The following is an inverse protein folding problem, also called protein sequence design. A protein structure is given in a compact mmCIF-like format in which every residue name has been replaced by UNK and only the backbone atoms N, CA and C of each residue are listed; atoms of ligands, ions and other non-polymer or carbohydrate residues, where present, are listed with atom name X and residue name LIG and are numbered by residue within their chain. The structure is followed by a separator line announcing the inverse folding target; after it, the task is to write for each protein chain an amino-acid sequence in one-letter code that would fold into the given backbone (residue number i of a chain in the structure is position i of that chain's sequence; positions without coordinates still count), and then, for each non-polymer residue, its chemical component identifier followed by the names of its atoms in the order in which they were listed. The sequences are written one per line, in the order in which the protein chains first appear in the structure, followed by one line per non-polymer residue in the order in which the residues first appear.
data_IF_533128529772
#
_entry.id   IF_533128529772
#
_cell.length_a   1.000
_cell.length_b   1.000
_cell.length_c   1.000
_cell.angle_alpha   90.00
_cell.angle_beta   90.00
_cell.angle_gamma   90.00
#
_symmetry.space_group_name_H-M   'P 1'
#
loop_
_entity.id
_entity.type
_entity.pdbx_description
1 polymer ?
#
# COMPACT_ATOMS: atom_id res chain seq x y z
N UNK A 1 -19.14 23.23 -21.44
CA UNK A 1 -19.76 22.94 -20.61
C UNK A 1 -19.45 21.05 -20.58
N UNK A 2 -18.14 20.40 -20.72
CA UNK A 2 -17.65 19.58 -20.32
C UNK A 2 -16.48 19.53 -18.68
N UNK A 3 -16.27 21.04 -18.18
CA UNK A 3 -14.92 20.93 -17.42
C UNK A 3 -15.59 20.58 -16.27
N UNK A 4 -16.48 20.52 -15.97
CA UNK A 4 -16.76 20.29 -14.37
C UNK A 4 -16.52 18.98 -14.31
N UNK A 5 -16.16 18.11 -14.56
CA UNK A 5 -15.82 16.47 -14.43
C UNK A 5 -14.55 16.56 -13.97
N UNK A 6 -13.84 17.52 -14.56
CA UNK A 6 -12.33 17.82 -14.67
C UNK A 6 -11.95 17.70 -13.18
N UNK A 7 -13.05 19.33 -12.76
CA UNK A 7 -12.86 19.44 -11.45
C UNK A 7 -13.20 19.14 -9.73
N UNK A 8 -13.94 17.90 -9.88
CA UNK A 8 -13.69 16.93 -8.64
C UNK A 8 -12.79 16.25 -8.37
N UNK A 9 -11.81 15.55 -8.85
CA UNK A 9 -11.05 15.38 -8.51
C UNK A 9 -9.83 16.24 -8.57
N UNK A 10 -8.92 16.38 -6.97
CA UNK A 10 -8.01 17.46 -6.48
C UNK A 10 -6.64 17.25 -6.91
N UNK A 11 -6.78 18.10 -8.04
CA UNK A 11 -5.33 18.26 -8.74
C UNK A 11 -4.78 17.69 -9.89
N UNK A 12 -3.60 17.93 -10.69
CA UNK A 12 -3.33 17.92 -11.69
C UNK A 12 -3.07 16.30 -11.72
N UNK A 13 -2.96 15.59 -13.32
CA UNK A 13 -2.90 14.12 -12.85
C UNK A 13 -1.50 13.53 -12.24
N UNK A 14 -0.46 14.47 -12.30
CA UNK A 14 0.91 14.24 -11.35
C UNK A 14 0.37 14.16 -10.23
N UNK A 15 -0.68 14.85 -9.59
CA UNK A 15 -0.79 14.58 -8.06
C UNK A 15 -1.57 13.41 -7.59
N UNK A 16 -2.42 13.17 -8.40
CA UNK A 16 -2.66 11.79 -8.41
C UNK A 16 -2.17 10.93 -8.40
N UNK A 17 -1.15 10.41 -9.43
CA UNK A 17 -0.18 9.74 -9.64
C UNK A 17 0.65 9.48 -7.99
N UNK A 18 1.14 10.51 -7.32
CA UNK A 18 1.77 10.87 -5.93
C UNK A 18 1.11 10.36 -5.14
N UNK A 19 0.13 10.74 -5.25
CA UNK A 19 -1.30 10.14 -3.80
C UNK A 19 -1.61 8.75 -4.42
N UNK A 20 -1.52 8.01 -5.23
CA UNK A 20 -1.54 6.62 -5.87
C UNK A 20 -0.40 5.86 -4.92
N UNK A 21 0.56 6.65 -5.29
CA UNK A 21 2.29 6.40 -4.94
C UNK A 21 2.28 5.95 -3.48
N UNK A 22 1.60 7.01 -2.73
CA UNK A 22 1.94 7.12 -1.12
C UNK A 22 0.91 6.19 -0.67
N UNK A 23 -0.29 6.45 -1.44
CA UNK A 23 -0.94 4.59 -1.01
C UNK A 23 -0.94 3.32 -0.80
N UNK A 24 -0.07 3.39 -1.82
CA UNK A 24 0.97 1.75 -2.30
C UNK A 24 1.93 1.67 -1.44
N UNK A 25 2.43 2.71 -1.27
CA UNK A 25 3.56 3.01 0.00
C UNK A 25 3.28 2.56 1.33
N UNK A 26 2.58 3.02 1.46
CA UNK A 26 1.51 2.73 3.01
C UNK A 26 0.81 1.66 2.95
N UNK A 27 0.70 0.58 2.18
CA UNK A 27 0.17 -0.86 2.40
C UNK A 27 1.20 -1.43 2.45
N UNK A 28 2.65 -1.50 1.46
CA UNK A 28 3.41 -1.74 1.63
C UNK A 28 3.83 -2.04 3.17
N UNK A 29 4.11 -0.82 3.31
CA UNK A 29 4.53 -0.26 4.99
C UNK A 29 3.81 -1.20 5.93
N UNK A 30 2.32 -0.83 5.56
CA UNK A 30 1.67 -1.99 6.58
C UNK A 30 1.64 -3.36 6.44
N UNK A 31 2.09 -4.26 5.71
CA UNK A 31 2.43 -5.08 5.06
C UNK A 31 3.68 -5.62 6.24
N UNK A 32 4.75 -4.93 5.96
CA UNK A 32 5.68 -5.34 6.65
C UNK A 32 5.71 -5.13 7.56
N UNK A 33 4.97 -4.22 8.28
CA UNK A 33 4.90 -3.65 9.96
C UNK A 33 3.95 -4.84 10.60
N UNK A 34 3.09 -5.11 9.85
CA UNK A 34 1.68 -5.90 10.80
C UNK A 34 1.71 -7.57 10.21
N UNK A 35 1.18 -7.51 8.42
CA UNK A 35 0.91 -8.79 7.41
C UNK A 35 2.20 -9.64 8.17
N UNK A 36 3.51 -9.24 7.70
CA UNK A 36 4.90 -10.00 7.81
C UNK A 36 4.75 -10.75 9.72
N UNK A 37 4.53 -10.12 10.91
CA UNK A 37 4.59 -10.35 11.61
C UNK A 37 3.50 -11.63 11.79
N UNK A 38 2.49 -11.13 11.13
CA UNK A 38 1.37 -12.35 11.58
C UNK A 38 1.73 -13.38 10.84
N UNK A 39 2.01 -13.32 9.33
CA UNK A 39 2.37 -14.25 8.51
C UNK A 39 3.31 -15.41 9.06
N UNK A 40 4.15 -14.92 9.91
CA UNK A 40 5.17 -15.45 10.05
C UNK A 40 5.19 -16.40 11.45
N UNK A 41 3.96 -16.05 12.38
CA UNK A 41 3.42 -16.84 13.86
C UNK A 41 1.83 -17.80 13.06
N UNK A 42 1.10 -17.07 11.64
CA UNK A 42 0.13 -18.08 11.09
C UNK A 42 1.03 -19.17 10.28
N UNK A 43 2.35 -19.09 9.29
CA UNK A 43 2.91 -20.02 8.91
C UNK A 43 4.39 -20.85 9.53
N UNK A 44 4.39 -20.07 10.61
CA UNK A 44 5.87 -21.04 11.19
C UNK A 44 6.99 -20.77 10.47
N UNK A 45 7.47 -19.38 9.90
CA UNK A 45 8.04 -19.43 8.93
C UNK A 45 9.85 -19.44 9.50
N UNK A 46 9.62 -19.33 10.72
CA UNK A 46 10.68 -19.16 12.03
C UNK A 46 11.46 -20.66 12.15
N UNK A 47 10.28 -21.63 12.14
CA UNK A 47 10.51 -23.22 13.03
C UNK A 47 11.29 -24.00 12.16
N UNK A 48 11.58 -23.54 11.33
CA UNK A 48 12.23 -24.47 10.39
C UNK A 48 14.19 -24.79 10.66
N UNK A 49 14.33 -24.35 11.73
CA UNK A 49 15.76 -24.47 11.58
C UNK A 49 16.07 -25.88 12.21
N UNK A 50 16.51 -26.62 10.88
CA UNK A 50 17.15 -28.30 11.09
C UNK A 50 18.31 -27.78 12.12
N UNK A 51 17.91 -28.70 13.54
CA UNK A 51 19.12 -29.11 14.73
C UNK A 51 19.75 -30.67 14.25
#
# INVERSE_FOLDING_TARGET
MYAWIFSILPGPKWLRILEVMIVILAVVAALFQWGFPWAVETFHLGENTVN
#
